data_IF_152646021907
#
_entry.id   IF_152646021907
#
_cell.length_a   1.000
_cell.length_b   1.000
_cell.length_c   1.000
_cell.angle_alpha   90.00
_cell.angle_beta   90.00
_cell.angle_gamma   90.00
#
_symmetry.space_group_name_H-M   'P 1'
#
loop_
_entity.id
_entity.type
_entity.pdbx_description
1 polymer ?
#
# COMPACT_ATOMS: atom_id res chain seq x y z
N UNK A 1 22.69 -21.11 -1.41
CA UNK A 1 22.19 -22.10 0.02
C UNK A 1 21.93 -21.08 1.13
N UNK A 2 21.44 -19.92 0.87
CA UNK A 2 21.13 -19.23 1.91
C UNK A 2 19.64 -18.07 0.88
N UNK A 3 19.81 -17.68 -0.32
CA UNK A 3 18.87 -17.22 -1.01
C UNK A 3 17.90 -17.92 -1.74
N UNK A 4 17.75 -19.55 -1.36
CA UNK A 4 16.90 -20.14 -2.26
C UNK A 4 16.77 -20.56 -3.74
N UNK A 5 17.95 -19.28 -4.40
CA UNK A 5 17.50 -19.47 -5.76
C UNK A 5 18.56 -20.47 -6.43
N UNK A 6 17.45 -21.46 -7.10
CA UNK A 6 18.07 -22.77 -7.86
C UNK A 6 17.93 -22.32 -9.23
N UNK A 7 19.40 -23.12 -9.94
CA UNK A 7 19.61 -22.86 -11.51
C UNK A 7 20.16 -22.06 -11.79
N UNK A 8 21.32 -21.27 -10.84
CA UNK A 8 22.58 -20.02 -11.21
C UNK A 8 23.01 -20.36 -12.21
N UNK A 9 23.56 -19.81 -13.24
CA UNK A 9 24.77 -20.11 -14.22
C UNK A 9 26.03 -18.85 -13.71
N UNK A 10 26.67 -19.58 -14.59
CA UNK A 10 28.42 -19.00 -14.12
C UNK A 10 27.79 -17.06 -14.78
N UNK A 11 26.79 -17.22 -16.14
CA UNK A 11 26.72 -16.08 -16.75
C UNK A 11 25.48 -14.74 -15.61
N UNK A 12 24.82 -15.67 -15.03
CA UNK A 12 23.66 -14.85 -14.27
C UNK A 12 25.10 -14.30 -12.86
N UNK A 13 25.71 -14.65 -12.13
CA UNK A 13 26.69 -14.12 -11.45
C UNK A 13 27.50 -13.15 -12.45
N UNK A 14 28.28 -12.91 -13.54
CA UNK A 14 28.58 -12.01 -14.48
C UNK A 14 27.50 -10.79 -14.18
N UNK A 15 26.36 -11.27 -14.59
CA UNK A 15 25.56 -10.08 -14.74
C UNK A 15 25.26 -9.37 -13.28
N UNK A 16 25.28 -10.14 -12.44
CA UNK A 16 25.07 -9.60 -11.24
C UNK A 16 26.31 -8.66 -10.59
N UNK A 17 27.05 -8.95 -10.44
CA UNK A 17 28.65 -7.84 -10.49
C UNK A 17 28.34 -6.88 -11.53
N UNK A 18 28.01 -7.18 -12.94
CA UNK A 18 27.65 -6.08 -13.97
C UNK A 18 26.94 -4.75 -13.68
N UNK A 19 25.99 -5.38 -12.61
CA UNK A 19 24.44 -4.66 -12.09
C UNK A 19 24.70 -3.96 -11.15
N UNK A 20 25.93 -4.50 -10.11
CA UNK A 20 25.62 -4.19 -8.30
C UNK A 20 27.15 -4.17 -7.90
N UNK A 21 28.07 -4.20 -8.77
CA UNK A 21 29.18 -3.75 -8.06
C UNK A 21 29.26 -2.67 -8.80
N UNK A 22 29.97 -0.99 -7.55
CA UNK A 22 30.24 0.10 -8.15
C UNK A 22 31.72 0.48 -8.31
N UNK A 23 32.54 -0.27 -8.11
CA UNK A 23 34.03 0.24 -8.52
C UNK A 23 34.72 -0.79 -9.89
N UNK A 24 35.60 0.25 -10.30
CA UNK A 24 36.17 -0.34 -11.60
C UNK A 24 37.11 -1.09 -11.56
N UNK A 25 37.79 -1.62 -10.54
CA UNK A 25 38.46 -2.30 -9.85
C UNK A 25 37.59 -3.37 -10.08
N UNK A 26 36.20 -3.73 -9.36
CA UNK A 26 35.59 -4.86 -9.17
C UNK A 26 35.06 -5.59 -10.26
N UNK A 27 34.49 -4.57 -11.30
CA UNK A 27 33.93 -4.71 -12.46
C UNK A 27 35.75 -5.50 -13.42
N UNK A 28 36.85 -4.95 -13.47
CA UNK A 28 37.98 -5.46 -13.92
C UNK A 28 38.44 -6.69 -13.76
N UNK A 29 38.07 -7.05 -12.13
CA UNK A 29 38.65 -8.25 -12.36
C UNK A 29 37.23 -10.04 -11.97
N UNK A 30 35.88 -8.80 -12.52
CA UNK A 30 34.65 -10.12 -11.69
C UNK A 30 34.62 -10.34 -10.48
N UNK A 31 34.84 -8.96 -10.04
CA UNK A 31 34.73 -9.39 -8.82
C UNK A 31 33.62 -9.00 -7.87
N UNK A 32 32.48 -9.26 -6.76
CA UNK A 32 31.22 -8.28 -6.01
C UNK A 32 32.21 -8.13 -5.05
N UNK A 33 32.53 -6.69 -4.44
CA UNK A 33 32.98 -6.44 -3.32
C UNK A 33 32.14 -6.36 -2.34
N UNK A 34 32.17 -5.73 -0.90
CA UNK A 34 31.62 -5.39 0.06
C UNK A 34 30.47 -4.61 -0.29
N UNK A 35 30.44 -3.23 -1.11
CA UNK A 35 29.87 -2.39 -1.20
C UNK A 35 28.79 -3.02 -2.63
N UNK A 36 29.16 -3.40 -3.82
CA UNK A 36 28.50 -4.22 -4.36
C UNK A 36 27.47 -5.30 -3.74
N UNK A 37 28.22 -6.18 -2.78
CA UNK A 37 27.46 -6.87 -2.27
C UNK A 37 26.21 -6.24 -1.37
N UNK A 38 26.13 -5.41 -0.80
CA UNK A 38 24.99 -4.12 -0.21
C UNK A 38 24.07 -3.92 -0.43
N UNK A 39 24.65 -3.44 -2.14
CA UNK A 39 23.74 -3.00 -2.69
C UNK A 39 22.98 -4.10 -3.43
N UNK A 40 23.45 -4.92 -3.54
CA UNK A 40 22.59 -6.53 -4.42
C UNK A 40 21.54 -7.04 -3.05
N UNK A 41 22.01 -7.12 -1.87
CA UNK A 41 21.21 -7.68 -0.69
C UNK A 41 19.93 -7.00 -0.67
N UNK A 42 19.94 -5.16 -0.83
CA UNK A 42 19.49 -4.42 -0.17
C UNK A 42 18.39 -3.62 -1.68
N UNK A 43 18.45 -4.57 -3.05
CA UNK A 43 18.07 -4.11 -3.93
C UNK A 43 16.92 -5.07 -4.01
N UNK A 44 15.51 -3.84 -4.61
CA UNK A 44 14.23 -4.23 -4.43
C UNK A 44 13.35 -5.26 -4.40
N UNK A 45 14.07 -5.85 -5.76
CA UNK A 45 14.35 -7.51 -6.84
C UNK A 45 14.25 -8.83 -5.14
N UNK A 46 15.25 -8.44 -4.29
CA UNK A 46 15.36 -9.76 -3.08
C UNK A 46 14.80 -9.25 -1.60
N UNK A 47 13.88 -8.27 -2.34
CA UNK A 47 12.68 -7.47 -0.86
C UNK A 47 12.38 -8.90 -0.82
N UNK A 48 12.17 -9.46 0.44
CA UNK A 48 11.53 -10.27 1.47
C UNK A 48 10.00 -9.99 0.86
N UNK A 49 9.17 -8.65 0.48
CA UNK A 49 8.29 -8.41 -0.23
C UNK A 49 8.37 -8.58 -1.64
N UNK A 50 8.11 -9.91 -2.25
CA UNK A 50 7.93 -10.15 -3.77
C UNK A 50 7.12 -9.16 -4.19
N UNK A 51 8.59 -8.35 -4.77
CA UNK A 51 7.98 -6.83 -5.59
C UNK A 51 6.97 -7.23 -6.43
N UNK A 52 6.77 -8.25 -7.21
CA UNK A 52 6.47 -8.57 -8.53
C UNK A 52 4.56 -8.89 -8.13
N UNK A 53 4.70 -9.50 -7.03
CA UNK A 53 3.25 -9.79 -6.35
C UNK A 53 2.72 -8.60 -5.50
N UNK A 54 3.66 -8.05 -5.42
CA UNK A 54 2.90 -6.66 -4.29
C UNK A 54 3.07 -5.72 -5.07
N UNK A 55 3.18 -5.35 -6.48
CA UNK A 55 3.05 -3.99 -7.26
C UNK A 55 2.09 -4.69 -8.46
N UNK A 56 1.44 -5.77 -8.67
CA UNK A 56 0.76 -6.06 -9.87
C UNK A 56 -0.31 -6.93 -9.34
N UNK A 57 -1.27 -7.05 -9.79
CA UNK A 57 -2.75 -8.19 -9.74
C UNK A 57 -1.81 -9.29 -9.99
N UNK A 58 -1.62 -10.05 -9.43
CA UNK A 58 -1.68 -11.93 -10.01
C UNK A 58 -2.93 -12.78 -9.86
N UNK A 59 -3.58 -12.46 -9.15
CA UNK A 59 -5.00 -13.72 -8.60
C UNK A 59 -5.64 -13.48 -9.90
N UNK A 60 -5.97 -14.64 -9.77
CA UNK A 60 -7.75 -14.95 -10.48
C UNK A 60 -8.51 -13.54 -10.25
N UNK A 61 -8.63 -12.47 -10.63
CA UNK A 61 -10.02 -12.23 -10.51
C UNK A 61 -11.23 -11.78 -11.47
N UNK A 62 -11.66 -12.56 -11.57
CA UNK A 62 -12.78 -13.08 -12.53
C UNK A 62 -13.80 -14.06 -11.31
N UNK A 63 -13.43 -14.64 -10.18
CA UNK A 63 -14.37 -15.34 -9.27
C UNK A 63 -15.34 -14.43 -8.86
N UNK A 64 -15.74 -14.63 -7.93
CA UNK A 64 -17.12 -14.20 -7.22
C UNK A 64 -16.24 -13.32 -5.89
N UNK A 65 -16.91 -12.00 -5.69
CA UNK A 65 -16.47 -10.80 -4.89
C UNK A 65 -16.34 -11.46 -3.11
N UNK A 66 -17.25 -12.97 -2.99
CA UNK A 66 -17.06 -13.75 -1.86
C UNK A 66 -15.85 -14.25 -1.78
N UNK A 67 -14.86 -14.74 -2.82
CA UNK A 67 -13.59 -15.64 -2.75
C UNK A 67 -12.58 -14.56 -2.16
N UNK A 68 -12.99 -13.13 -2.28
CA UNK A 68 -11.74 -12.66 -2.09
C UNK A 68 -11.73 -11.93 -0.84
N UNK A 69 -10.80 -11.63 -0.04
CA UNK A 69 -10.89 -10.35 1.01
C UNK A 69 -10.91 -9.13 0.71
N UNK A 70 -11.94 -7.81 1.13
CA UNK A 70 -11.88 -6.68 0.73
C UNK A 70 -11.07 -5.61 1.18
N UNK A 71 -10.50 -5.12 1.50
CA UNK A 71 -9.98 -4.09 2.50
C UNK A 71 -11.01 -3.01 2.92
N UNK A 72 -11.38 -2.74 3.59
CA UNK A 72 -12.64 -1.95 4.22
C UNK A 72 -12.45 -1.25 5.25
N UNK A 73 -13.11 -0.13 5.43
CA UNK A 73 -12.67 1.09 6.73
C UNK A 73 -13.91 0.94 7.62
N UNK A 74 -14.27 1.04 8.66
CA UNK A 74 -14.89 1.33 9.33
C UNK A 74 -15.58 2.81 9.66
N UNK A 75 -16.49 2.84 10.08
CA UNK A 75 -16.38 4.88 10.43
C UNK A 75 -15.73 5.86 9.34
N UNK A 76 -15.44 5.60 8.02
CA UNK A 76 -14.09 6.05 7.50
C UNK A 76 -14.34 7.79 7.83
N UNK A 77 -15.74 8.57 8.44
CA UNK A 77 -15.93 9.79 8.44
C UNK A 77 -14.70 10.20 9.81
N UNK A 78 -14.17 9.06 10.17
CA UNK A 78 -13.91 9.41 11.82
C UNK A 78 -12.25 9.74 12.02
N UNK A 79 -11.43 11.07 12.14
CA UNK A 79 -10.12 10.96 12.44
C UNK A 79 -9.68 10.40 13.36
N UNK A 80 -10.29 11.30 14.15
CA UNK A 80 -9.89 11.06 16.16
C UNK A 80 -10.62 9.70 16.76
N UNK A 81 -11.59 10.02 17.60
CA UNK A 81 -12.04 8.97 18.64
C UNK A 81 -13.57 8.69 18.27
N UNK A 82 -13.94 7.63 18.40
CA UNK A 82 -15.56 7.19 18.06
C UNK A 82 -16.46 8.40 18.44
N UNK A 83 -15.92 8.77 20.29
CA UNK A 83 -16.71 9.67 20.95
C UNK A 83 -17.02 10.76 20.80
N UNK A 84 -15.50 11.53 20.48
CA UNK A 84 -15.38 12.91 20.15
C UNK A 84 -13.84 13.02 19.03
N UNK A 85 -14.15 14.50 18.49
CA UNK A 85 -13.06 14.75 17.35
C UNK A 85 -14.19 15.17 16.07
N UNK A 86 -13.01 15.53 15.03
CA UNK A 86 -13.88 15.46 14.15
C UNK A 86 -14.64 15.10 12.87
N UNK A 87 -15.30 14.46 12.07
CA UNK A 87 -15.26 13.75 10.74
C UNK A 87 -15.07 14.90 9.58
N UNK A 88 -14.03 14.30 8.87
CA UNK A 88 -13.26 14.98 7.64
C UNK A 88 -13.60 14.04 6.35
N UNK A 89 -13.70 14.93 5.09
CA UNK A 89 -13.61 14.37 3.98
C UNK A 89 -11.94 13.47 3.79
N UNK A 90 -10.39 14.04 4.30
CA UNK A 90 -9.30 13.59 4.21
C UNK A 90 -9.55 12.01 4.39
N UNK A 91 -10.07 11.35 5.33
CA UNK A 91 -9.61 9.81 5.97
C UNK A 91 -10.43 9.30 4.41
N UNK A 92 -11.75 9.69 4.11
CA UNK A 92 -11.83 8.78 2.43
C UNK A 92 -10.61 9.03 1.44
N UNK A 93 -9.93 10.21 1.43
CA UNK A 93 -9.00 10.62 0.68
C UNK A 93 -7.69 9.33 1.29
N UNK A 94 -7.24 9.39 2.28
CA UNK A 94 -6.26 8.43 2.91
C UNK A 94 -7.27 7.16 2.83
N UNK A 95 -8.22 6.38 3.15
CA UNK A 95 -8.49 5.22 3.02
C UNK A 95 -8.41 4.45 1.77
N UNK A 96 -8.56 5.38 0.48
CA UNK A 96 -8.88 5.46 -0.70
C UNK A 96 -7.37 4.99 -1.35
N UNK A 97 -6.46 5.93 -0.91
CA UNK A 97 -5.22 5.86 -1.58
C UNK A 97 -4.37 4.66 -0.83
N UNK A 98 -4.76 4.25 0.05
CA UNK A 98 -3.72 3.10 0.73
C UNK A 98 -4.40 2.09 0.26
N UNK A 99 -5.43 1.39 -0.84
CA UNK A 99 -5.91 0.71 -1.84
C UNK A 99 -7.63 0.00 -0.67
N UNK A 100 -8.06 0.86 -0.10
CA UNK A 100 -9.12 0.43 0.70
C UNK A 100 -10.21 0.31 -0.48
N UNK A 101 -11.19 -0.28 -0.47
CA UNK A 101 -12.03 -0.48 -1.75
C UNK A 101 -13.90 -0.54 -1.33
N UNK A 102 -13.92 -0.67 0.41
CA UNK A 102 -15.46 -0.51 1.01
C UNK A 102 -14.65 0.54 2.21
N UNK A 103 -15.84 1.83 1.84
CA UNK A 103 -15.75 2.92 3.11
C UNK A 103 -17.51 2.93 3.72
N UNK A 104 -17.34 3.58 5.02
CA UNK A 104 -18.74 3.49 5.79
C UNK A 104 -18.85 5.18 5.42
N UNK A 105 -19.87 5.42 5.80
CA UNK A 105 -20.57 6.98 5.92
C UNK A 105 -22.25 6.19 6.34
N UNK A 106 -22.07 7.17 7.73
CA UNK A 106 -23.32 7.25 8.47
C UNK A 106 -24.53 8.47 8.22
N UNK A 107 -24.98 8.24 7.42
CA UNK A 107 -26.10 9.39 6.93
C UNK A 107 -27.42 10.07 7.67
N UNK A 108 -27.07 11.36 7.89
CA UNK A 108 -27.96 11.78 8.65
C UNK A 108 -28.81 12.93 8.14
N UNK A 109 -30.04 13.02 8.86
CA UNK A 109 -30.77 14.89 8.24
C UNK A 109 -29.94 15.79 9.16
N UNK A 110 -29.51 16.77 8.08
CA UNK A 110 -28.84 18.37 8.20
C UNK A 110 -30.38 19.31 7.99
N UNK A 111 -29.56 20.26 8.28
CA UNK A 111 -29.87 21.65 8.10
C UNK A 111 -30.33 21.42 6.78
N UNK A 112 -31.30 22.73 6.14
CA UNK A 112 -31.77 22.91 4.74
C UNK A 112 -31.65 21.73 3.53
N UNK A 113 -32.19 20.78 4.21
CA UNK A 113 -31.97 19.45 3.27
C UNK A 113 -30.59 18.97 2.58
N UNK A 114 -29.57 19.06 3.72
CA UNK A 114 -28.46 19.35 3.14
C UNK A 114 -28.15 17.55 4.01
N UNK A 115 -27.84 16.46 3.47
CA UNK A 115 -27.81 15.70 4.61
C UNK A 115 -26.07 15.50 4.85
N UNK A 116 -26.37 15.45 6.52
CA UNK A 116 -24.82 14.99 6.86
C UNK A 116 -24.48 13.94 7.23
N UNK A 117 -22.76 13.76 7.54
CA UNK A 117 -21.99 12.55 8.78
C UNK A 117 -21.70 12.37 9.39
N UNK A 118 -21.66 12.33 10.61
CA UNK A 118 -21.15 11.53 11.70
C UNK A 118 -21.66 10.65 12.44
N UNK A 119 -21.17 10.68 13.87
CA UNK A 119 -21.36 9.01 14.42
C UNK A 119 -22.46 9.79 15.50
N UNK A 120 -23.75 9.09 15.49
CA UNK A 120 -24.72 9.10 16.26
C UNK A 120 -25.02 8.95 17.34
N UNK A 121 -25.24 9.88 18.26
CA UNK A 121 -25.08 10.42 20.15
C UNK A 121 -23.84 10.51 20.58
N UNK A 122 -23.20 11.29 20.03
CA UNK A 122 -21.94 11.14 20.44
C UNK A 122 -20.96 12.86 20.27
N UNK A 123 -20.22 13.02 20.12
CA UNK A 123 -19.86 14.69 20.29
C UNK A 123 -18.82 14.82 19.33
N UNK A 124 -18.94 13.90 18.13
CA UNK A 124 -18.51 13.75 16.64
C UNK A 124 -18.96 15.35 15.64
N UNK A 125 -17.93 15.84 15.30
CA UNK A 125 -18.74 17.11 14.96
C UNK A 125 -18.95 16.70 13.25
N UNK A 126 -20.28 17.45 12.77
CA UNK A 126 -20.52 16.48 11.58
C UNK A 126 -20.25 16.94 9.94
N UNK A 127 -19.97 16.36 9.06
CA UNK A 127 -19.19 16.92 8.17
C UNK A 127 -20.80 16.76 6.63
N UNK A 128 -20.98 17.39 5.94
CA UNK A 128 -21.60 17.43 4.88
C UNK A 128 -21.52 16.06 3.71
N UNK A 129 -22.56 15.27 3.08
CA UNK A 129 -22.01 14.29 2.66
C UNK A 129 -21.67 14.72 1.47
N UNK A 130 -22.07 15.77 0.62
CA UNK A 130 -21.28 16.61 -0.63
C UNK A 130 -19.64 16.84 -0.56
N UNK A 131 -19.61 17.51 1.15
CA UNK A 131 -18.22 17.17 1.43
C UNK A 131 -17.12 16.07 0.78
N UNK A 132 -17.60 15.08 1.51
CA UNK A 132 -17.38 13.88 0.95
C UNK A 132 -17.03 13.47 -0.59
N UNK A 133 -18.10 13.23 -0.73
CA UNK A 133 -18.53 13.25 -2.57
C UNK A 133 -17.58 13.73 -3.49
N UNK A 134 -17.26 15.26 -3.08
CA UNK A 134 -16.41 15.78 -4.09
C UNK A 134 -15.15 16.27 -3.46
N UNK A 135 -14.55 15.14 -2.66
CA UNK A 135 -13.30 15.04 -1.94
C UNK A 135 -12.24 14.19 -2.65
#
# INVERSE_FOLDING_TARGET
NEEHMKGITIDDCSKLIARFEPSSEGHKYEELGVDGLRLFLLHDEFCLMNPDKSRRVYHDMTRPITDYFIATSHNTYIRDTQVYGNCTPETFIHALRTGCRAVEMDCYDGDDMEPIVYHAKTLTKPITLRAILLA
#
